data_IF_547430312652
#
_entry.id   IF_547430312652
#
_cell.length_a   1.000
_cell.length_b   1.000
_cell.length_c   1.000
_cell.angle_alpha   90.00
_cell.angle_beta   90.00
_cell.angle_gamma   90.00
#
_symmetry.space_group_name_H-M   'P 1'
#
loop_
_entity.id
_entity.type
_entity.pdbx_description
1 polymer ?
#
# COMPACT_ATOMS: atom_id res chain seq x y z
N UNK A 1 13.44 -4.03 5.79
CA UNK A 1 12.55 -4.41 4.74
C UNK A 1 11.82 -3.01 4.56
N UNK A 2 11.48 -2.39 3.44
CA UNK A 2 10.21 -1.56 3.51
C UNK A 2 9.27 -2.37 2.97
N UNK A 3 8.15 -2.23 3.93
CA UNK A 3 7.23 -3.39 3.61
C UNK A 3 6.62 -2.47 2.35
N UNK A 4 7.12 -3.32 1.12
CA UNK A 4 6.36 -2.40 0.00
C UNK A 4 4.59 -3.04 -0.20
N UNK A 5 3.72 -2.06 -0.38
CA UNK A 5 2.24 -2.16 -0.44
C UNK A 5 1.70 -1.44 1.22
N UNK A 6 0.70 -1.96 1.15
CA UNK A 6 -0.47 -1.37 2.34
C UNK A 6 0.58 -1.34 3.46
N UNK A 7 1.01 -0.43 4.34
CA UNK A 7 1.20 -0.42 5.68
C UNK A 7 0.82 -1.16 6.86
N UNK A 8 0.95 -2.14 7.27
CA UNK A 8 0.45 -2.92 8.35
C UNK A 8 0.54 -2.37 9.87
N UNK A 9 1.97 -1.83 10.11
CA UNK A 9 2.67 -1.46 11.12
C UNK A 9 3.42 -0.38 11.11
N UNK A 10 3.49 0.42 12.43
CA UNK A 10 4.48 1.81 12.23
C UNK A 10 5.51 1.20 12.95
N UNK A 11 7.05 1.68 12.18
CA UNK A 11 8.47 1.50 13.06
C UNK A 11 8.28 1.34 14.17
N UNK A 12 7.19 2.38 14.88
CA UNK A 12 7.39 2.25 17.04
C UNK A 12 5.98 1.03 17.48
N UNK A 13 6.38 0.03 16.61
CA UNK A 13 4.84 -0.75 16.72
C UNK A 13 3.61 -0.86 17.24
N UNK A 14 3.38 0.45 16.64
CA UNK A 14 1.96 1.18 16.37
C UNK A 14 1.10 0.84 15.26
N UNK A 15 -0.31 0.86 15.41
CA UNK A 15 -1.12 0.33 14.84
C UNK A 15 -1.59 1.74 13.72
N UNK A 16 -1.20 1.37 12.59
CA UNK A 16 -1.56 2.12 11.01
C UNK A 16 -3.21 2.17 11.13
N UNK A 17 -3.52 3.17 11.03
CA UNK A 17 -5.19 3.58 10.95
C UNK A 17 -5.59 4.11 9.76
N UNK A 18 -6.27 4.55 9.02
CA UNK A 18 -6.75 5.12 7.82
C UNK A 18 -7.23 6.11 7.86
N UNK A 19 -6.75 7.21 8.35
CA UNK A 19 -7.18 8.65 8.37
C UNK A 19 -7.87 9.65 7.05
N UNK A 20 -8.62 10.25 7.12
CA UNK A 20 -9.05 11.46 6.11
C UNK A 20 -8.90 12.68 6.78
N UNK A 21 -7.84 13.66 5.75
CA UNK A 21 -7.73 14.79 6.48
C UNK A 21 -9.23 16.21 6.68
N UNK A 22 -9.25 16.08 8.03
CA UNK A 22 -10.72 17.00 8.30
C UNK A 22 -10.74 18.25 7.49
N UNK A 23 -9.54 19.02 7.59
CA UNK A 23 -9.09 20.12 7.05
C UNK A 23 -7.25 20.72 6.89
N UNK A 24 -7.37 21.14 5.56
CA UNK A 24 -5.73 21.24 5.31
C UNK A 24 -5.12 22.07 6.71
N UNK A 25 -3.95 21.13 7.18
CA UNK A 25 -3.03 21.26 8.29
C UNK A 25 -2.30 22.61 8.15
N UNK A 26 -2.37 23.09 6.61
CA UNK A 26 -1.46 23.92 6.37
C UNK A 26 -2.09 24.31 4.66
N UNK A 27 -1.82 25.79 4.79
CA UNK A 27 -2.47 26.25 2.90
C UNK A 27 -2.15 26.30 2.11
N UNK A 28 -0.81 26.09 2.82
CA UNK A 28 0.11 25.91 0.95
C UNK A 28 0.57 23.66 1.31
N UNK A 29 0.39 23.33 1.59
CA UNK A 29 0.85 21.39 1.75
C UNK A 29 -0.30 21.00 1.20
N UNK A 30 0.17 20.91 -0.45
CA UNK A 30 -0.85 20.13 -1.28
C UNK A 30 -1.27 18.59 -0.80
N UNK A 31 -0.54 18.02 0.34
CA UNK A 31 -0.91 16.85 0.63
C UNK A 31 -1.94 17.07 1.76
N UNK A 32 -2.11 17.80 2.44
CA UNK A 32 -3.76 17.89 3.22
C UNK A 32 -4.67 18.31 2.60
N UNK A 33 -4.89 18.46 1.54
CA UNK A 33 -6.41 18.91 0.36
C UNK A 33 -7.30 18.09 1.60
N UNK A 34 -8.51 19.15 1.92
CA UNK A 34 -9.36 18.47 2.88
C UNK A 34 -10.35 17.09 1.89
N UNK A 35 -10.59 15.91 2.49
CA UNK A 35 -10.57 14.63 2.07
C UNK A 35 -9.27 13.77 1.22
N UNK A 36 -8.14 13.91 1.45
CA UNK A 36 -7.34 13.25 1.43
C UNK A 36 -7.05 12.44 2.41
N UNK A 37 -6.94 11.11 1.95
CA UNK A 37 -6.51 9.95 2.68
C UNK A 37 -5.30 9.47 2.96
N UNK A 38 -5.00 8.83 4.09
CA UNK A 38 -3.79 8.49 4.63
C UNK A 38 -3.58 7.64 5.31
N UNK A 39 -2.53 7.00 5.57
CA UNK A 39 -1.90 5.52 6.12
C UNK A 39 -1.45 6.09 7.40
N UNK A 40 -1.73 6.40 9.23
CA UNK A 40 -1.58 7.16 9.93
C UNK A 40 -1.19 6.31 10.94
N UNK A 41 0.04 6.67 11.88
CA UNK A 41 0.10 5.47 13.07
C UNK A 41 -0.82 5.87 14.29
N UNK A 42 -1.32 4.95 14.99
CA UNK A 42 -2.43 5.37 15.81
C UNK A 42 -1.30 7.06 17.09
N UNK A 43 -0.47 6.84 17.24
CA UNK A 43 0.48 7.38 17.79
C UNK A 43 1.50 8.07 17.02
N UNK A 44 0.68 9.05 16.13
CA UNK A 44 1.33 9.89 14.97
C UNK A 44 1.46 10.97 15.74
N UNK A 45 2.77 11.26 16.52
CA UNK A 45 3.61 12.47 16.68
C UNK A 45 4.42 13.44 15.10
N UNK A 46 3.95 14.48 15.07
CA UNK A 46 4.71 14.68 13.87
C UNK A 46 6.61 15.07 14.51
N UNK A 47 7.15 13.73 14.57
CA UNK A 47 8.56 13.52 14.92
C UNK A 47 9.34 13.17 13.58
N UNK A 48 8.87 12.99 12.73
CA UNK A 48 9.93 12.35 11.79
C UNK A 48 9.92 10.94 12.41
N UNK A 49 9.35 9.95 13.32
CA UNK A 49 9.27 8.68 13.85
C UNK A 49 8.37 7.76 13.55
N UNK A 50 6.77 8.53 13.34
CA UNK A 50 5.78 7.48 13.19
C UNK A 50 5.55 7.99 11.84
N UNK A 51 5.01 7.20 11.26
CA UNK A 51 4.65 6.58 9.89
C UNK A 51 3.07 7.63 9.36
N UNK A 52 3.64 8.40 8.35
CA UNK A 52 1.91 9.05 8.21
C UNK A 52 2.50 9.07 6.49
N UNK A 53 1.63 8.28 5.45
CA UNK A 53 1.81 8.13 4.17
C UNK A 53 0.33 8.97 3.42
N UNK A 54 0.54 8.95 1.94
CA UNK A 54 -0.56 9.24 1.45
C UNK A 54 -1.08 7.58 1.15
N UNK A 55 -2.50 7.23 1.31
CA UNK A 55 -3.29 6.33 0.53
C UNK A 55 -2.77 6.01 -0.81
N UNK A 56 -2.99 6.26 -1.65
CA UNK A 56 -2.32 6.37 -2.94
C UNK A 56 -1.25 5.83 -3.54
N UNK A 57 -0.31 6.06 -2.31
CA UNK A 57 0.92 5.22 -2.84
C UNK A 57 1.29 4.00 -2.41
N UNK A 58 0.83 3.46 -1.48
CA UNK A 58 0.34 2.54 -0.74
C UNK A 58 -0.43 1.48 -1.69
N UNK A 59 -1.61 1.92 -2.26
CA UNK A 59 -2.42 1.09 -2.44
C UNK A 59 -2.29 0.99 -4.31
N UNK A 60 -1.31 2.11 -4.69
CA UNK A 60 -0.58 2.07 -6.06
C UNK A 60 0.63 1.11 -5.92
N UNK A 61 0.90 0.95 -4.97
CA UNK A 61 2.38 -0.30 -4.80
C UNK A 61 1.60 -1.77 -4.70
N UNK A 62 0.78 -1.74 -3.93
CA UNK A 62 0.06 -2.73 -3.56
C UNK A 62 -0.72 -3.49 -4.67
N UNK A 63 -1.26 -2.69 -5.74
CA UNK A 63 -2.29 -2.68 -7.23
C UNK A 63 -0.60 -3.24 -7.83
N UNK A 64 0.10 -3.09 -7.69
CA UNK A 64 1.16 -3.56 -8.75
C UNK A 64 1.67 -4.65 -8.20
N UNK A 65 2.10 -5.26 -7.15
CA UNK A 65 2.66 -6.36 -6.58
C UNK A 65 1.57 -7.61 -6.85
N UNK A 66 0.09 -7.12 -6.77
CA UNK A 66 -0.95 -7.86 -7.07
C UNK A 66 -1.14 -8.22 -8.60
N UNK A 67 -0.57 -7.53 -9.35
CA UNK A 67 -0.93 -7.21 -10.94
C UNK A 67 0.32 -8.28 -11.02
N UNK A 68 1.13 -8.27 -10.59
CA UNK A 68 2.87 -9.38 -10.84
C UNK A 68 2.18 -10.66 -10.56
N UNK A 69 1.93 -10.89 -9.17
CA UNK A 69 1.55 -12.26 -8.81
C UNK A 69 0.66 -12.79 -9.81
N UNK A 70 -0.35 -12.20 -9.79
CA UNK A 70 -1.74 -12.53 -11.31
C UNK A 70 -0.86 -13.46 -12.24
N UNK A 71 -0.10 -12.30 -13.06
CA UNK A 71 0.59 -12.65 -14.87
C UNK A 71 1.42 -13.80 -13.95
N UNK A 72 2.25 -13.63 -12.95
CA UNK A 72 2.90 -15.09 -12.92
C UNK A 72 2.27 -16.05 -12.52
N UNK A 73 1.07 -16.11 -11.54
CA UNK A 73 0.23 -17.55 -11.77
C UNK A 73 -0.36 -17.46 -13.11
N UNK A 74 -0.93 -16.93 -13.96
CA UNK A 74 -1.32 -17.00 -15.27
C UNK A 74 -0.03 -17.75 -16.31
N UNK A 75 1.18 -17.29 -16.27
CA UNK A 75 2.14 -18.18 -16.89
C UNK A 75 2.34 -18.97 -15.92
N UNK A 76 2.18 -20.06 -15.13
CA UNK A 76 2.52 -21.15 -14.59
C UNK A 76 1.23 -21.82 -15.04
N UNK A 77 -0.22 -21.51 -14.78
CA UNK A 77 -1.30 -22.09 -15.71
C UNK A 77 -1.28 -22.66 -16.56
N UNK A 78 -0.56 -21.06 -17.28
CA UNK A 78 -0.95 -21.96 -18.86
C UNK A 78 0.61 -22.57 -18.92
N UNK A 79 1.47 -22.95 -18.43
CA UNK A 79 2.67 -23.67 -18.97
C UNK A 79 1.96 -25.13 -18.11
N UNK A 80 1.29 -25.41 -17.16
CA UNK A 80 0.70 -26.49 -16.44
C UNK A 80 -0.31 -27.27 -17.71
N UNK A 81 -1.35 -26.25 -18.10
CA UNK A 81 -2.17 -26.70 -19.39
C UNK A 81 -1.39 -27.63 -20.29
N UNK A 82 -0.01 -26.64 -20.92
CA UNK A 82 0.75 -27.11 -22.33
C UNK A 82 1.04 -28.85 -22.00
N UNK A 83 1.68 -28.99 -20.41
CA UNK A 83 2.19 -30.23 -19.90
C UNK A 83 0.97 -31.20 -20.40
N UNK A 84 0.00 -31.34 -19.52
CA UNK A 84 -1.39 -32.32 -19.33
C UNK A 84 -1.51 -32.13 -20.97
N UNK A 85 -1.91 -31.53 -21.64
CA UNK A 85 -1.94 -31.32 -22.58
C UNK A 85 -1.17 -32.03 -23.82
N UNK A 86 -0.18 -32.20 -23.50
CA UNK A 86 1.28 -32.78 -24.47
C UNK A 86 1.33 -34.23 -23.67
N UNK A 87 0.84 -34.75 -22.70
CA UNK A 87 0.80 -36.07 -22.26
C UNK A 87 0.30 -37.24 -23.14
N UNK A 88 0.75 -38.15 -23.72
CA UNK A 88 -0.36 -39.26 -24.73
C UNK A 88 -1.16 -39.91 -23.69
#
# INVERSE_FOLDING_TARGET
MPNHGIPTRCPCGGEIMQDVSPNPKYPSDFDTLPGSRYFTCKKYEDDGMHFRQPWAFGVEEEVKSLRREVNDMAEEIAQLKRLITSRP
#
